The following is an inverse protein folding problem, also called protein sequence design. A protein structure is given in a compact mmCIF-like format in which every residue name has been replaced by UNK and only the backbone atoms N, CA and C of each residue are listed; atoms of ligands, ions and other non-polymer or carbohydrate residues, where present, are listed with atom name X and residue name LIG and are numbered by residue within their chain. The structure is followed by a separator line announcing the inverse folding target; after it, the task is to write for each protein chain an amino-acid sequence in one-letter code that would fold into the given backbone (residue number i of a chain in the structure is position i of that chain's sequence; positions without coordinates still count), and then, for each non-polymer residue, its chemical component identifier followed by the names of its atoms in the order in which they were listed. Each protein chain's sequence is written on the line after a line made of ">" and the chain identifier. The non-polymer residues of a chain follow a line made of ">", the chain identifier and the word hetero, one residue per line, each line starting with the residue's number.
data_IF_572998939714
#
_entry.id   IF_572998939714
#
_cell.length_a   1.000
_cell.length_b   1.000
_cell.length_c   1.000
_cell.angle_alpha   90.00
_cell.angle_beta   90.00
_cell.angle_gamma   90.00
#
_symmetry.space_group_name_H-M   'P 1'
#
loop_
_entity.id
_entity.type
_entity.pdbx_description
1 polymer ?
#
# COMPACT_ATOMS: atom_id res chain seq x y z
N UNK A 1 -43.61 -17.61 -23.38
CA UNK A 1 -43.93 -16.62 -22.93
C UNK A 1 -43.95 -16.76 -21.12
N UNK A 2 -43.13 -16.31 -19.88
CA UNK A 2 -42.46 -15.30 -20.06
C UNK A 2 -41.92 -15.27 -18.34
N UNK A 3 -40.96 -15.32 -17.72
CA UNK A 3 -39.69 -14.27 -17.95
C UNK A 3 -38.41 -14.43 -16.85
N UNK A 4 -37.52 -14.72 -17.59
CA UNK A 4 -36.11 -14.73 -16.89
C UNK A 4 -36.56 -13.16 -15.63
N UNK A 5 -36.40 -13.22 -14.37
CA UNK A 5 -36.09 -12.07 -13.44
C UNK A 5 -34.11 -12.06 -13.37
N UNK A 6 -33.75 -10.81 -13.86
CA UNK A 6 -32.24 -10.77 -13.67
C UNK A 6 -31.72 -10.63 -12.17
N UNK A 7 -30.35 -11.17 -12.53
CA UNK A 7 -29.51 -11.11 -11.37
C UNK A 7 -29.08 -9.40 -10.93
N UNK A 8 -29.08 -9.23 -9.43
CA UNK A 8 -28.24 -8.07 -8.55
C UNK A 8 -27.60 -7.86 -9.01
N UNK A 9 -27.53 -6.35 -9.93
CA UNK A 9 -26.01 -5.80 -9.93
C UNK A 9 -25.57 -4.92 -8.62
N UNK A 10 -24.76 -5.64 -8.23
CA UNK A 10 -23.97 -5.74 -6.82
C UNK A 10 -23.34 -4.13 -7.45
N UNK A 11 -23.35 -2.82 -6.67
CA UNK A 11 -22.14 -2.00 -6.57
C UNK A 11 -20.52 -1.80 -6.98
N UNK A 12 -20.44 -1.83 -7.46
CA UNK A 12 -19.05 -1.23 -8.05
C UNK A 12 -17.81 -1.26 -6.97
N UNK A 13 -16.47 -1.91 -6.54
CA UNK A 13 -15.90 -1.16 -5.85
C UNK A 13 -15.75 0.62 -6.08
N UNK A 14 -15.31 1.14 -6.84
CA UNK A 14 -15.10 2.05 -7.80
C UNK A 14 -16.47 3.12 -7.24
N UNK A 15 -17.94 2.81 -7.41
CA UNK A 15 -19.06 3.25 -7.08
C UNK A 15 -19.48 3.20 -5.48
N UNK A 16 -18.85 2.10 -4.67
CA UNK A 16 -18.91 2.00 -2.82
C UNK A 16 -18.41 3.16 -2.29
N UNK A 17 -16.45 3.28 -3.01
CA UNK A 17 -15.45 4.54 -2.41
C UNK A 17 -16.41 5.51 -2.73
N UNK A 18 -16.69 5.91 -4.03
CA UNK A 18 -17.46 7.81 -4.19
C UNK A 18 -18.77 7.69 -3.52
N UNK A 19 -19.22 6.50 -3.07
CA UNK A 19 -19.96 7.34 -2.07
C UNK A 19 -19.42 7.55 -0.54
N UNK A 20 -18.72 6.37 0.31
CA UNK A 20 -17.44 6.59 1.58
C UNK A 20 -16.94 8.05 1.87
N UNK A 21 -16.41 8.37 0.13
CA UNK A 21 -15.61 9.09 0.29
C UNK A 21 -16.05 10.97 0.50
N UNK A 22 -17.07 10.61 0.38
CA UNK A 22 -17.87 11.66 1.07
C UNK A 22 -17.88 12.47 2.84
N UNK A 23 -17.72 11.31 3.37
CA UNK A 23 -17.82 11.39 4.93
C UNK A 23 -16.30 11.73 4.52
N UNK A 24 -15.88 13.32 5.67
CA UNK A 24 -14.63 13.51 5.92
C UNK A 24 -13.88 13.01 6.68
N UNK A 25 -14.29 11.85 8.05
CA UNK A 25 -13.80 10.70 9.00
C UNK A 25 -13.24 9.82 8.60
N UNK A 26 -14.08 9.18 7.15
CA UNK A 26 -13.77 7.76 6.21
C UNK A 26 -12.45 7.98 5.33
N UNK A 27 -12.81 9.69 5.12
CA UNK A 27 -11.67 10.32 3.59
C UNK A 27 -10.45 10.54 4.44
N UNK A 28 -10.56 10.83 5.79
CA UNK A 28 -9.13 10.93 6.62
C UNK A 28 -8.45 9.17 6.63
N UNK A 29 -9.14 8.46 7.15
CA UNK A 29 -8.45 7.17 7.59
C UNK A 29 -8.35 6.51 5.93
N UNK A 30 -9.24 6.93 5.26
CA UNK A 30 -8.61 5.76 4.12
C UNK A 30 -7.75 6.91 3.08
N UNK A 31 -7.27 7.73 3.62
CA UNK A 31 -5.91 8.85 3.16
C UNK A 31 -4.94 8.36 3.94
N UNK A 32 -5.06 8.48 5.66
CA UNK A 32 -3.84 7.74 6.29
C UNK A 32 -3.73 6.38 5.70
N UNK A 33 -4.37 5.67 5.52
CA UNK A 33 -4.38 4.48 5.54
C UNK A 33 -3.73 4.01 3.89
N UNK A 34 -3.95 5.02 2.81
CA UNK A 34 -3.29 5.07 1.84
C UNK A 34 -2.00 5.46 1.74
N UNK A 35 -1.47 5.87 2.78
CA UNK A 35 0.03 6.33 3.06
C UNK A 35 0.48 4.74 3.31
N UNK A 36 0.20 4.10 4.11
CA UNK A 36 0.63 2.74 4.58
C UNK A 36 0.97 1.63 3.28
N UNK A 37 -0.35 1.94 2.99
CA UNK A 37 -0.62 1.08 1.61
C UNK A 37 0.42 1.35 0.46
N UNK A 38 0.35 3.08 -0.13
CA UNK A 38 2.07 3.19 -1.05
C UNK A 38 3.34 3.17 -0.65
N UNK A 39 3.32 3.32 0.77
CA UNK A 39 4.88 2.89 1.27
C UNK A 39 5.27 1.82 0.60
N UNK A 40 3.86 0.76 1.44
CA UNK A 40 4.21 -1.28 1.08
C UNK A 40 3.91 -1.27 -0.54
N UNK A 41 3.19 -0.78 -1.08
CA UNK A 41 3.63 -1.38 -2.49
C UNK A 41 4.50 -0.38 -3.31
N UNK A 42 5.09 0.60 -3.20
CA UNK A 42 6.66 1.35 -3.29
C UNK A 42 7.79 0.45 -3.08
N UNK A 43 8.04 -0.13 -1.56
CA UNK A 43 8.71 -1.34 -1.50
C UNK A 43 8.59 -2.39 -2.37
N UNK A 44 7.78 -3.36 -2.19
CA UNK A 44 7.58 -4.19 -3.00
C UNK A 44 7.92 -4.02 -4.57
N UNK A 45 7.39 -2.82 -5.38
CA UNK A 45 7.68 -2.83 -6.16
C UNK A 45 9.14 -2.70 -6.89
N UNK A 46 10.44 -1.78 -5.75
CA UNK A 46 11.19 -1.83 -5.15
C UNK A 46 12.00 -3.27 -5.60
N UNK A 47 11.64 -3.96 -4.47
CA UNK A 47 12.35 -5.41 -4.37
C UNK A 47 11.31 -6.11 -5.78
N UNK A 48 10.88 -6.16 -6.31
CA UNK A 48 10.87 -7.21 -7.74
C UNK A 48 11.56 -6.77 -8.41
N UNK A 49 11.68 -5.18 -8.80
CA UNK A 49 12.25 -4.87 -9.80
C UNK A 49 13.77 -5.60 -10.07
N UNK A 50 14.11 -5.40 -8.51
CA UNK A 50 15.80 -6.30 -7.96
C UNK A 50 15.27 -7.91 -8.44
N UNK A 51 14.44 -8.49 -8.68
CA UNK A 51 14.02 -9.52 -8.71
C UNK A 51 14.91 -10.45 -7.30
N UNK A 52 14.80 -9.47 -5.85
CA UNK A 52 14.91 -9.78 -4.62
C UNK A 52 13.54 -10.83 -4.21
N UNK A 53 13.34 -11.76 -3.51
CA UNK A 53 12.37 -12.40 -2.81
C UNK A 53 12.70 -11.68 -1.45
N UNK A 54 11.27 -11.97 -0.77
CA UNK A 54 11.11 -11.24 0.99
C UNK A 54 12.39 -11.34 1.67
N UNK A 55 12.51 -12.84 1.64
CA UNK A 55 13.69 -13.82 2.51
C UNK A 55 14.89 -12.92 2.03
N UNK A 56 15.65 -12.99 0.75
CA UNK A 56 16.81 -12.17 0.68
C UNK A 56 16.60 -10.68 0.98
N UNK A 57 15.44 -9.97 0.47
CA UNK A 57 15.41 -8.25 1.46
C UNK A 57 15.72 -9.10 2.71
N UNK A 58 14.83 -9.42 3.57
CA UNK A 58 15.07 -9.62 5.08
C UNK A 58 16.37 -9.77 5.53
N UNK A 59 16.99 -11.14 4.66
CA UNK A 59 18.55 -11.09 5.26
C UNK A 59 19.70 -10.26 5.06
N UNK A 60 18.84 -8.99 3.83
CA UNK A 60 19.57 -7.99 3.69
C UNK A 60 19.98 -7.27 4.84
N UNK A 61 18.52 -7.01 5.44
CA UNK A 61 17.58 -6.28 6.27
C UNK A 61 18.70 -6.38 7.65
N UNK A 62 18.73 -7.94 8.16
CA UNK A 62 19.56 -8.64 8.94
C UNK A 62 18.29 -8.61 10.26
N UNK A 63 16.72 -8.78 9.41
CA UNK A 63 15.49 -9.06 10.13
C UNK A 63 14.92 -10.11 9.49
N UNK A 64 13.93 -10.49 10.07
CA UNK A 64 12.88 -12.24 9.83
C UNK A 64 12.22 -11.69 8.37
N UNK A 65 11.62 -12.53 8.04
CA UNK A 65 11.13 -12.73 6.46
C UNK A 65 9.41 -12.36 6.73
N UNK A 66 8.73 -12.41 8.25
CA UNK A 66 7.60 -12.07 8.08
C UNK A 66 7.44 -10.62 8.46
N UNK A 67 8.60 -10.01 9.20
CA UNK A 67 8.87 -8.85 9.14
C UNK A 67 8.65 -7.70 8.04
N UNK A 68 9.59 -7.96 6.72
CA UNK A 68 9.26 -7.87 5.50
C UNK A 68 8.22 -7.94 5.19
N UNK A 69 7.32 -9.42 5.42
CA UNK A 69 5.75 -9.51 4.53
C UNK A 69 5.03 -8.64 5.11
N UNK A 70 4.95 -8.31 6.97
CA UNK A 70 4.02 -7.41 7.33
C UNK A 70 4.48 -5.68 6.57
N UNK A 71 5.48 -5.00 6.20
CA UNK A 71 6.04 -4.21 5.87
C UNK A 71 5.34 -4.48 4.35
N UNK A 72 5.42 -5.17 3.76
CA UNK A 72 4.83 -5.57 2.00
C UNK A 72 3.19 -5.13 2.07
N UNK A 73 2.60 -5.45 3.27
CA UNK A 73 0.88 -5.58 3.52
C UNK A 73 0.29 -4.48 3.82
N UNK A 74 1.54 -3.42 4.13
CA UNK A 74 1.04 -2.15 4.77
C UNK A 74 0.49 -2.28 6.79
N UNK A 75 0.97 -3.59 6.98
CA UNK A 75 0.31 -4.33 8.55
C UNK A 75 0.97 -3.61 9.52
N UNK A 76 2.09 -2.58 9.52
CA UNK A 76 2.39 -2.09 10.37
C UNK A 76 3.05 -0.60 10.07
N UNK A 77 3.49 0.54 10.89
CA UNK A 77 3.82 1.45 10.68
C UNK A 77 6.07 1.63 10.76
N UNK A 78 6.47 2.60 9.54
CA UNK A 78 8.00 1.70 9.54
C UNK A 78 8.10 3.21 10.09
N UNK A 79 9.63 3.34 10.41
CA UNK A 79 10.16 4.19 10.54
C UNK A 79 11.45 4.95 9.48
N UNK A 80 11.31 6.33 9.22
CA UNK A 80 12.27 6.85 8.15
C UNK A 80 13.78 6.07 7.99
N UNK A 81 14.56 5.73 9.02
CA UNK A 81 15.53 5.22 9.51
C UNK A 81 15.46 3.62 8.75
N UNK A 82 14.14 2.95 9.31
CA UNK A 82 14.21 1.90 8.51
C UNK A 82 13.65 1.51 7.25
N UNK A 83 12.95 2.67 6.41
CA UNK A 83 12.29 3.05 5.26
C UNK A 83 14.10 4.04 4.34
N UNK A 84 15.18 4.46 4.91
CA UNK A 84 16.06 4.52 4.35
C UNK A 84 17.41 3.52 3.96
N UNK A 85 17.43 2.16 5.16
CA UNK A 85 17.28 0.85 5.31
C UNK A 85 17.13 0.43 4.14
N UNK A 86 16.02 0.05 3.84
CA UNK A 86 15.14 -1.04 2.94
C UNK A 86 16.07 0.05 1.05
N UNK A 87 15.55 1.14 1.06
CA UNK A 87 16.44 1.92 0.25
C UNK A 87 17.47 1.35 -0.16
N UNK A 88 18.31 1.58 0.57
CA UNK A 88 20.10 1.29 0.60
C UNK A 88 19.69 -0.52 0.14
N UNK A 89 19.02 -1.41 0.86
CA UNK A 89 19.22 -2.94 0.60
C UNK A 89 18.63 -2.90 -0.79
N UNK A 90 17.92 -2.06 -1.36
CA UNK A 90 17.41 -2.28 -2.61
C UNK A 90 18.07 -1.33 -3.85
N UNK A 91 19.35 -0.86 -3.09
CA UNK A 91 20.10 -0.47 -4.37
C UNK A 91 19.47 1.15 -4.56
N UNK A 92 19.02 2.06 -3.46
CA UNK A 92 17.84 3.16 -3.83
C UNK A 92 18.28 4.06 -3.12
N UNK A 93 17.72 5.53 -3.59
CA UNK A 93 17.94 6.34 -2.27
C UNK A 93 16.47 6.91 -1.41
N UNK A 94 16.02 6.99 -0.49
CA UNK A 94 14.93 7.49 -0.37
C UNK A 94 15.06 9.72 -0.40
N UNK A 95 13.91 9.41 -1.23
CA UNK A 95 13.54 11.08 -1.53
C UNK A 95 12.34 11.12 -0.84
N UNK A 96 11.96 12.39 -0.04
CA UNK A 96 10.54 12.71 0.87
C UNK A 96 10.14 14.11 0.08
N UNK A 97 8.86 13.89 -0.65
CA UNK A 97 7.43 15.30 -0.87
C UNK A 97 6.84 15.36 -0.44
N UNK A 98 6.23 16.69 -0.19
CA UNK A 98 5.09 17.02 0.20
C UNK A 98 4.25 17.14 -0.83
N UNK A 99 3.26 16.63 -1.38
CA UNK A 99 2.00 16.88 -1.91
C UNK A 99 0.80 17.74 -1.28
N UNK A 100 -0.31 18.17 -2.65
CA UNK A 100 -1.02 18.58 -1.84
C UNK A 100 -1.82 17.19 -1.38
N UNK A 101 -3.08 17.36 -0.63
CA UNK A 101 -3.39 16.29 -0.07
C UNK A 101 -4.35 15.75 -1.11
N UNK A 102 -4.57 14.07 -1.36
CA UNK A 102 -5.68 13.38 -2.81
C UNK A 102 -6.52 14.05 -2.29
N UNK A 103 -7.47 14.99 -2.97
CA UNK A 103 -8.57 15.61 -3.19
C UNK A 103 -9.27 16.64 -2.23
N UNK A 104 -8.43 17.51 -2.43
CA UNK A 104 -8.02 19.14 -2.95
C UNK A 104 -8.12 19.91 -3.72
#
# INVERSE_FOLDING_TARGET
>A
MTGKKAGGRGTTLKQYLRGEMKDPEFRRFYEEADIELRVALEITRAREARKMSQRELADALKTKQQTVSRIERGAQNVTIETLDKIARALGRGLQVRFVPPTGA
#
